data_IF_490082670491
#
_entry.id   IF_490082670491
#
_cell.length_a   1.000
_cell.length_b   1.000
_cell.length_c   1.000
_cell.angle_alpha   90.00
_cell.angle_beta   90.00
_cell.angle_gamma   90.00
#
_symmetry.space_group_name_H-M   'P 1'
#
loop_
_entity.id
_entity.type
_entity.pdbx_description
1 polymer ?
#
# COMPACT_ATOMS: atom_id res chain seq x y z
N UNK A 1 10.59 12.49 12.90
CA UNK A 1 10.31 12.36 11.75
C UNK A 1 10.48 11.26 11.10
N UNK A 2 9.57 10.57 10.93
CA UNK A 2 9.42 8.95 10.50
C UNK A 2 8.10 9.05 9.21
N UNK A 3 6.97 9.91 9.20
CA UNK A 3 5.57 9.78 8.51
C UNK A 3 5.41 9.83 7.13
N UNK A 4 6.54 10.62 6.54
CA UNK A 4 6.94 10.49 4.93
C UNK A 4 7.58 8.72 4.89
N UNK A 5 8.49 8.32 5.71
CA UNK A 5 8.75 7.59 5.08
C UNK A 5 7.92 6.20 5.41
N UNK A 6 6.39 6.20 6.07
CA UNK A 6 5.86 5.32 6.60
C UNK A 6 4.84 5.43 4.94
N UNK A 7 4.22 6.50 4.62
CA UNK A 7 3.47 6.59 3.46
C UNK A 7 4.51 6.18 2.04
N UNK A 8 5.73 6.43 2.10
CA UNK A 8 6.66 5.74 0.66
C UNK A 8 6.77 4.23 0.61
N UNK A 9 7.23 3.44 2.07
CA UNK A 9 7.15 2.06 2.50
C UNK A 9 5.56 1.45 1.92
N UNK A 10 4.49 2.05 2.13
CA UNK A 10 2.93 1.21 2.12
C UNK A 10 2.79 1.67 0.68
N UNK A 11 3.08 2.70 -0.36
CA UNK A 11 3.15 2.81 -1.38
C UNK A 11 3.95 1.53 -2.30
N UNK A 12 5.14 1.27 -1.91
CA UNK A 12 6.28 0.37 -2.44
C UNK A 12 5.60 -0.96 -1.97
N UNK A 13 5.03 -1.12 -1.01
CA UNK A 13 4.25 -2.69 -0.44
C UNK A 13 3.06 -3.04 -1.67
N UNK A 14 2.57 -1.88 -1.73
CA UNK A 14 0.89 -1.65 -2.77
C UNK A 14 1.37 -1.76 -3.98
N UNK A 15 2.60 -1.36 -4.73
CA UNK A 15 3.00 -1.72 -5.87
C UNK A 15 3.58 -3.44 -6.10
N UNK A 16 3.81 -4.03 -5.10
CA UNK A 16 4.68 -5.15 -5.00
C UNK A 16 3.55 -6.09 -5.00
N UNK A 17 2.48 -6.03 -4.13
CA UNK A 17 1.03 -6.53 -3.88
C UNK A 17 0.41 -6.71 -5.26
N UNK A 18 0.37 -5.66 -6.24
CA UNK A 18 0.08 -5.39 -7.53
C UNK A 18 0.86 -6.51 -8.98
N UNK A 19 2.30 -6.31 -8.64
CA UNK A 19 2.93 -7.20 -9.13
C UNK A 19 2.87 -8.68 -8.89
N UNK A 20 2.35 -9.01 -7.31
CA UNK A 20 2.20 -10.49 -6.80
C UNK A 20 0.62 -10.57 -7.54
N UNK A 21 0.09 -9.88 -7.66
CA UNK A 21 -1.52 -10.28 -8.47
C UNK A 21 -1.41 -10.26 -9.36
N UNK A 22 -0.50 -10.08 -10.02
CA UNK A 22 -0.76 -10.24 -11.61
C UNK A 22 0.22 -11.27 -11.87
N UNK A 23 1.17 -11.92 -11.11
CA UNK A 23 1.91 -12.80 -11.21
C UNK A 23 0.83 -14.17 -10.57
N UNK A 24 0.15 -13.72 -9.81
CA UNK A 24 -1.05 -15.07 -9.31
C UNK A 24 -1.30 -15.60 -10.09
N UNK A 25 -1.17 -17.01 -10.27
CA UNK A 25 -2.00 -17.56 -11.12
C UNK A 25 -3.62 -17.95 -10.78
N UNK A 26 -3.77 -18.42 -9.01
CA UNK A 26 -5.28 -18.04 -9.10
C UNK A 26 -6.10 -16.69 -8.63
N UNK A 27 -6.82 -16.86 -9.33
CA UNK A 27 -8.05 -15.76 -9.35
C UNK A 27 -8.17 -15.07 -7.27
N UNK A 28 -8.39 -16.07 -6.59
CA UNK A 28 -8.59 -15.42 -5.03
C UNK A 28 -7.33 -14.65 -4.72
N UNK A 29 -6.21 -16.09 -4.87
CA UNK A 29 -5.22 -15.21 -4.62
C UNK A 29 -4.95 -13.61 -5.01
N UNK A 30 -4.72 -13.66 -6.51
CA UNK A 30 -5.22 -12.47 -7.16
C UNK A 30 -5.77 -11.46 -6.68
N UNK A 31 -7.30 -11.61 -5.97
CA UNK A 31 -8.17 -10.62 -5.75
C UNK A 31 -7.40 -10.17 -4.06
N UNK A 32 -7.30 -11.47 -3.26
CA UNK A 32 -6.59 -11.20 -2.14
C UNK A 32 -5.02 -10.26 -2.26
N UNK A 33 -4.28 -10.41 -3.01
CA UNK A 33 -3.64 -9.27 -3.48
C UNK A 33 -4.05 -7.93 -3.68
N UNK A 34 -4.82 -7.76 -4.85
CA UNK A 34 -5.44 -6.75 -4.77
C UNK A 34 -5.80 -5.52 -3.84
N UNK A 35 -6.31 -6.32 -2.52
CA UNK A 35 -7.01 -6.27 -2.01
C UNK A 35 -6.17 -5.45 -1.20
N UNK A 36 -5.01 -6.50 -0.78
CA UNK A 36 -4.01 -5.63 0.08
C UNK A 36 -3.02 -4.54 -0.30
N UNK A 37 -3.20 -4.91 -1.75
CA UNK A 37 -2.58 -3.58 -2.39
C UNK A 37 -3.44 -1.97 -1.57
N UNK A 38 -5.10 -2.52 -2.03
CA UNK A 38 -5.81 -0.94 -1.87
C UNK A 38 -5.76 -0.64 -0.36
N UNK A 39 -5.35 -1.58 0.79
CA UNK A 39 -5.77 -1.30 2.09
C UNK A 39 -3.82 -0.61 2.47
N UNK A 40 -2.82 -0.93 1.60
CA UNK A 40 -2.22 -0.56 1.76
C UNK A 40 -1.72 0.92 1.11
N UNK A 41 -1.92 1.13 0.19
CA UNK A 41 -2.38 2.69 -0.20
C UNK A 41 -3.66 3.71 0.70
N UNK A 42 -4.23 3.21 1.14
CA UNK A 42 -4.88 3.82 2.30
C UNK A 42 -4.48 4.00 3.11
N UNK A 43 -3.02 3.19 4.03
CA UNK A 43 -2.40 3.26 5.37
C UNK A 43 -1.45 4.45 5.20
N UNK A 44 -1.07 4.62 3.37
CA UNK A 44 -0.19 5.75 2.81
C UNK A 44 -0.64 6.59 3.21
N UNK A 45 -1.98 6.59 2.27
CA UNK A 45 -2.74 8.26 2.47
C UNK A 45 -2.97 8.88 3.93
N UNK A 46 -3.42 7.99 4.69
CA UNK A 46 -3.26 7.98 6.22
C UNK A 46 -1.74 8.68 6.51
N UNK A 47 -0.82 7.95 6.76
CA UNK A 47 0.55 8.69 6.80
C UNK A 47 0.74 9.99 6.50
N UNK A 48 0.52 9.85 5.31
CA UNK A 48 0.77 11.35 4.48
C UNK A 48 0.19 12.53 5.51
N UNK A 49 -1.48 11.87 5.51
CA UNK A 49 -2.51 13.20 6.35
C UNK A 49 -2.01 13.65 7.74
N UNK A 50 -1.62 12.59 8.22
CA UNK A 50 -0.96 12.58 9.76
C UNK A 50 0.45 13.13 9.71
N UNK A 51 1.41 13.36 8.66
CA UNK A 51 2.34 14.16 8.28
C UNK A 51 1.84 15.38 8.09
N UNK A 52 1.48 16.38 7.34
CA UNK A 52 0.75 17.58 6.65
C UNK A 52 -0.43 18.22 8.03
N UNK A 53 -0.74 17.37 9.49
CA UNK A 53 -1.15 17.80 10.25
C UNK A 53 -0.61 18.28 11.41
N UNK A 54 0.77 18.12 10.99
CA UNK A 54 1.56 18.36 12.66
C UNK A 54 2.64 19.73 11.97
N UNK A 55 2.42 20.13 10.72
CA UNK A 55 2.94 20.94 10.04
C UNK A 55 2.46 22.97 10.48
#
# INVERSE_FOLDING_TARGET
MLSGEEADRYRFEAEECRRLAERAIKQPDREAWLRLAADWMKLAEGASLRDERKK
#
